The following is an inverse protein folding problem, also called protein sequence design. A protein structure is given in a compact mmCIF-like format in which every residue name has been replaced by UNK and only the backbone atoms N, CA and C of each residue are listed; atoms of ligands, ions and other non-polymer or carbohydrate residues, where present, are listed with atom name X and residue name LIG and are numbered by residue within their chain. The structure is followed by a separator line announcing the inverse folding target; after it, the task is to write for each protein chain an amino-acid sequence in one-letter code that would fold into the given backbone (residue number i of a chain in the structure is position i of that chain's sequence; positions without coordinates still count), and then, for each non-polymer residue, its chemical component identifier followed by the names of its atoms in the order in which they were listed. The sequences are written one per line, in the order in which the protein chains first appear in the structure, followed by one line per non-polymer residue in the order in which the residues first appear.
data_IF_736499568205
#
_entry.id   IF_736499568205
#
_cell.length_a   1.000
_cell.length_b   1.000
_cell.length_c   1.000
_cell.angle_alpha   90.00
_cell.angle_beta   90.00
_cell.angle_gamma   90.00
#
_symmetry.space_group_name_H-M   'P 1'
#
loop_
_entity.id
_entity.type
_entity.pdbx_description
1 polymer ?
#
# COMPACT_ATOMS: atom_id res chain seq x y z
N UNK A 1 7.77 29.80 -13.53
CA UNK A 1 7.47 28.17 -13.43
C UNK A 1 6.33 28.03 -14.50
N UNK A 2 6.95 26.76 -15.18
CA UNK A 2 6.57 25.79 -16.82
C UNK A 2 5.37 25.47 -16.59
N UNK A 3 4.51 25.38 -17.49
CA UNK A 3 3.34 24.70 -17.27
C UNK A 3 3.33 23.43 -17.66
N UNK A 4 4.44 22.49 -18.49
CA UNK A 4 4.98 21.17 -18.50
C UNK A 4 4.82 20.84 -16.50
N UNK A 5 5.64 21.86 -15.58
CA UNK A 5 5.53 21.16 -14.25
C UNK A 5 4.13 21.33 -13.60
N UNK A 6 3.39 22.27 -14.01
CA UNK A 6 2.38 22.06 -13.43
C UNK A 6 1.58 20.68 -13.87
N UNK A 7 1.25 20.57 -15.27
CA UNK A 7 0.87 19.28 -15.51
C UNK A 7 1.31 18.11 -15.40
N UNK A 8 2.83 17.59 -15.12
CA UNK A 8 3.25 17.03 -14.19
C UNK A 8 3.09 16.54 -12.99
N UNK A 9 2.75 18.10 -11.85
CA UNK A 9 2.12 17.75 -10.63
C UNK A 9 0.66 17.28 -10.69
N UNK A 10 -0.12 17.58 -11.32
CA UNK A 10 -1.58 17.47 -11.67
C UNK A 10 -1.43 15.39 -11.98
N UNK A 11 -0.89 15.32 -12.82
CA UNK A 11 -0.81 13.92 -13.26
C UNK A 11 -0.31 12.94 -12.19
N UNK A 12 0.41 13.70 -11.16
CA UNK A 12 1.50 12.81 -9.65
C UNK A 12 0.22 12.59 -8.79
N UNK A 13 -0.72 13.64 -8.69
CA UNK A 13 -1.46 13.66 -7.77
C UNK A 13 -2.93 12.71 -8.49
N UNK A 14 -3.26 12.65 -9.20
CA UNK A 14 -4.31 11.79 -10.09
C UNK A 14 -3.85 10.43 -9.85
N UNK A 15 -2.93 9.99 -10.34
CA UNK A 15 -1.96 9.24 -10.00
C UNK A 15 -2.14 8.23 -8.11
N UNK A 16 -1.67 9.44 -7.68
CA UNK A 16 -2.00 8.77 -6.48
C UNK A 16 -3.15 8.74 -5.21
N UNK A 17 -4.35 9.20 -5.71
CA UNK A 17 -5.39 9.48 -5.64
C UNK A 17 -6.22 8.15 -6.00
N UNK A 18 -5.64 7.92 -7.78
CA UNK A 18 -6.36 6.21 -8.27
C UNK A 18 -5.55 5.07 -7.10
N UNK A 19 -4.12 5.28 -7.01
CA UNK A 19 -3.46 4.18 -6.50
C UNK A 19 -4.11 4.05 -4.90
N UNK A 20 -4.70 4.99 -4.25
CA UNK A 20 -5.17 4.75 -2.50
C UNK A 20 -6.05 4.45 -2.80
N UNK A 21 -7.20 5.13 -3.61
CA UNK A 21 -8.55 4.28 -4.21
C UNK A 21 -8.47 2.63 -4.14
N UNK A 22 -7.80 2.50 -5.00
CA UNK A 22 -7.47 0.91 -5.35
C UNK A 22 -6.95 0.08 -4.37
N UNK A 23 -6.13 0.82 -3.48
CA UNK A 23 -5.46 0.08 -2.05
C UNK A 23 -6.95 -0.06 -1.13
N UNK A 24 -7.82 0.66 -1.12
CA UNK A 24 -9.08 0.94 -0.19
C UNK A 24 -9.91 -0.44 -0.13
N UNK A 25 -9.95 -0.19 -1.90
CA UNK A 25 -10.79 -1.87 -2.67
C UNK A 25 -10.36 -2.90 -2.46
N UNK A 26 -8.97 -3.00 -2.53
CA UNK A 26 -8.67 -4.66 -2.41
C UNK A 26 -7.91 -4.62 -1.11
N UNK A 27 -7.63 -3.80 -0.55
CA UNK A 27 -6.99 -4.25 0.94
C UNK A 27 -8.60 -4.16 2.10
N UNK A 28 -9.49 -3.27 1.50
CA UNK A 28 -10.36 -3.05 2.43
C UNK A 28 -10.29 -2.52 3.65
N UNK A 29 -11.65 -2.29 4.56
CA UNK A 29 -11.17 -1.25 5.64
C UNK A 29 -9.99 -1.46 6.89
N UNK A 30 -10.32 -2.45 7.42
CA UNK A 30 -9.49 -3.63 8.46
C UNK A 30 -8.24 -3.58 7.94
N UNK A 31 -7.51 -3.79 6.73
CA UNK A 31 -6.15 -3.73 6.19
C UNK A 31 -5.50 -2.24 6.43
N UNK A 32 -6.41 -1.89 5.80
CA UNK A 32 -6.21 -0.59 5.39
C UNK A 32 -5.48 0.46 6.78
N UNK A 33 -6.40 0.25 8.03
CA UNK A 33 -6.32 0.24 9.71
C UNK A 33 -5.40 0.37 10.09
N UNK A 34 -4.78 -1.05 9.76
CA UNK A 34 -3.85 -1.86 10.28
C UNK A 34 -2.52 -1.22 9.52
N UNK A 35 -2.23 -0.60 7.88
CA UNK A 35 -1.14 -0.27 7.69
C UNK A 35 -1.00 1.11 8.08
N UNK A 36 -2.09 1.90 8.08
CA UNK A 36 -2.56 3.25 8.75
C UNK A 36 -1.52 3.29 10.03
N UNK A 37 -1.84 2.51 11.05
CA UNK A 37 -1.30 2.22 12.19
C UNK A 37 -0.06 1.97 12.23
N UNK A 38 0.69 1.17 11.12
CA UNK A 38 2.38 0.96 11.41
C UNK A 38 2.95 2.26 10.78
N UNK A 39 2.37 2.84 9.26
CA UNK A 39 3.08 4.14 8.50
C UNK A 39 2.93 4.89 9.21
N UNK A 40 1.47 5.73 9.45
CA UNK A 40 0.98 6.94 10.29
C UNK A 40 1.31 8.08 8.94
N UNK A 41 0.84 7.07 7.96
CA UNK A 41 1.16 8.19 6.28
C UNK A 41 0.64 7.37 5.31
N UNK A 42 -1.07 7.60 4.99
CA UNK A 42 -1.20 7.07 3.66
C UNK A 42 -0.79 6.97 2.69
N UNK A 43 0.79 8.03 2.56
CA UNK A 43 1.37 7.79 0.92
C UNK A 43 2.44 6.61 1.50
N UNK A 44 3.28 5.97 2.37
CA UNK A 44 4.06 5.56 3.29
C UNK A 44 3.19 3.97 2.97
N UNK A 45 1.57 3.77 3.82
CA UNK A 45 1.32 2.59 3.50
C UNK A 45 0.77 2.21 2.02
N UNK A 46 0.51 3.06 1.29
CA UNK A 46 0.39 2.87 -0.25
C UNK A 46 1.66 2.51 -1.01
N UNK A 47 2.47 3.51 -0.58
CA UNK A 47 4.14 2.61 -1.40
C UNK A 47 4.49 1.47 -0.62
N UNK A 48 4.31 1.03 0.52
CA UNK A 48 4.85 -0.55 1.02
C UNK A 48 3.58 -1.49 0.58
N UNK A 49 2.11 -0.94 0.00
CA UNK A 49 1.21 -2.02 -0.71
C UNK A 49 1.28 -2.72 -1.79
N UNK A 50 2.20 -1.71 -2.86
CA UNK A 50 2.51 -1.90 -4.22
C UNK A 50 3.83 -1.92 -4.17
N UNK A 51 5.19 -2.04 -3.30
CA UNK A 51 6.24 -2.36 -2.96
C UNK A 51 6.26 -4.05 -3.08
N UNK A 52 7.34 -4.98 -3.88
CA UNK A 52 7.75 -5.81 -3.49
C UNK A 52 8.44 -6.01 -2.35
N UNK A 53 7.66 -7.20 -1.51
CA UNK A 53 8.13 -7.61 -0.27
C UNK A 53 8.82 -9.25 -0.28
N UNK A 54 9.83 -9.11 0.46
CA UNK A 54 10.40 -10.05 0.34
C UNK A 54 9.91 -11.68 1.31
N UNK A 55 9.73 -11.11 2.46
CA UNK A 55 8.57 -12.32 3.28
C UNK A 55 7.54 -13.06 2.55
N UNK A 56 6.81 -12.02 0.95
CA UNK A 56 5.71 -12.44 0.35
C UNK A 56 6.44 -13.14 -1.24
N UNK A 57 8.03 -14.07 -0.94
CA UNK A 57 8.56 -14.49 -2.32
C UNK A 57 8.69 -13.37 -3.58
N UNK A 58 9.01 -11.86 -2.99
CA UNK A 58 9.35 -10.92 -3.74
C UNK A 58 7.74 -10.34 -4.62
N UNK A 59 6.78 -10.62 -4.25
CA UNK A 59 5.41 -10.17 -4.41
C UNK A 59 5.05 -9.06 -3.79
N UNK A 60 4.11 -8.26 -4.27
CA UNK A 60 3.52 -7.32 -4.16
C UNK A 60 2.25 -7.46 -3.26
N UNK A 61 1.88 -7.03 -2.02
CA UNK A 61 0.68 -7.03 -1.12
C UNK A 61 -0.62 -6.86 -1.95
N UNK A 62 -0.57 -5.40 -2.80
CA UNK A 62 -1.03 -5.71 -3.72
C UNK A 62 -1.96 -7.07 -4.56
N UNK A 63 -0.95 -7.50 -5.15
CA UNK A 63 -1.33 -9.14 -5.92
C UNK A 63 -1.94 -9.95 -5.55
N UNK A 64 -1.70 -10.23 -3.57
CA UNK A 64 -2.07 -11.25 -3.06
C UNK A 64 -3.82 -10.90 -2.65
N UNK A 65 -4.40 -9.59 -2.32
CA UNK A 65 -5.16 -8.73 -1.96
C UNK A 65 -6.38 -8.80 -3.40
N UNK A 66 -5.37 -8.76 -4.33
CA UNK A 66 -6.32 -9.00 -5.93
C UNK A 66 -6.64 -10.37 -5.75
N UNK A 67 -5.73 -11.31 -5.50
CA UNK A 67 -6.37 -12.60 -5.48
C UNK A 67 -7.40 -13.40 -4.60
N UNK A 68 -8.00 -12.17 -3.43
CA UNK A 68 -8.31 -12.68 -2.19
C UNK A 68 -7.49 -13.17 -0.82
N UNK A 69 -6.20 -13.11 -1.06
CA UNK A 69 -5.40 -13.76 0.27
C UNK A 69 -5.25 -12.88 0.76
N UNK A 70 -6.05 -11.93 1.05
CA UNK A 70 -5.82 -10.31 2.48
C UNK A 70 -5.73 -11.18 3.67
N UNK A 71 -5.56 -11.95 3.55
CA UNK A 71 -5.15 -13.29 5.63
C UNK A 71 -3.72 -12.67 5.44
N UNK A 72 -3.10 -13.24 4.25
CA UNK A 72 -1.90 -13.50 4.32
C UNK A 72 -0.87 -12.05 4.71
N UNK A 73 -1.16 -10.74 4.01
CA UNK A 73 -1.14 -9.90 4.22
C UNK A 73 -1.23 -8.84 5.45
N UNK A 74 -2.37 -9.37 6.40
CA UNK A 74 -2.40 -9.31 7.77
C UNK A 74 -1.81 -10.04 8.45
N UNK A 75 -1.78 -11.55 8.23
CA UNK A 75 -0.64 -12.11 9.44
C UNK A 75 0.75 -10.85 9.45
N UNK A 76 1.11 -11.25 7.97
CA UNK A 76 3.00 -10.17 7.84
C UNK A 76 2.30 -8.87 8.36
N UNK A 77 1.61 -7.67 8.60
CA UNK A 77 1.30 -6.73 9.17
C UNK A 77 1.18 -7.09 10.71
N UNK A 78 0.74 -7.97 10.67
CA UNK A 78 0.79 -8.32 12.53
C UNK A 78 2.32 -8.65 12.79
N UNK A 79 3.27 -9.44 11.87
CA UNK A 79 4.30 -9.44 12.57
C UNK A 79 5.51 -7.83 12.62
N UNK A 80 4.92 -7.46 11.25
CA UNK A 80 5.60 -6.11 11.34
C UNK A 80 5.22 -5.06 12.41
N UNK A 81 4.43 -5.09 13.02
CA UNK A 81 3.34 -4.39 14.20
C UNK A 81 4.46 -5.09 15.62
N UNK A 82 4.43 -6.06 15.47
CA UNK A 82 5.00 -7.07 16.49
C UNK A 82 6.68 -6.73 16.68
N UNK A 83 7.06 -6.22 15.59
CA UNK A 83 8.60 -6.49 15.89
C UNK A 83 9.27 -7.61 15.20
N UNK A 84 8.54 -8.94 14.44
CA UNK A 84 8.69 -10.27 14.42
C UNK A 84 9.29 -10.28 12.94
N UNK A 85 10.86 -9.49 12.75
CA UNK A 85 11.52 -9.88 11.49
C UNK A 85 11.74 -11.41 11.88
N UNK A 86 11.61 -12.21 10.08
CA UNK A 86 11.94 -13.56 9.70
C UNK A 86 12.43 -13.67 8.50
#
# INVERSE_FOLDING_TARGET
MYIDDLLKQDKFKELDTFLSEEMHKYAGNDLVKQMLKIWESEASARNWFYSKIIALGNKRPYDFCKEGKIKEVSNLLGRIEHGVYS
#
